data_IF_059018145997
#
_entry.id   IF_059018145997
#
_cell.length_a   1.000
_cell.length_b   1.000
_cell.length_c   1.000
_cell.angle_alpha   90.00
_cell.angle_beta   90.00
_cell.angle_gamma   90.00
#
_symmetry.space_group_name_H-M   'P 1'
#
loop_
_entity.id
_entity.type
_entity.pdbx_description
1 polymer ?
#
# COMPACT_ATOMS: atom_id res chain seq x y z
N UNK A 1 -17.27 -5.36 -4.42
CA UNK A 1 -17.02 -3.54 -3.27
C UNK A 1 -16.25 -3.00 -4.40
N UNK A 2 -16.69 -1.58 -5.02
CA UNK A 2 -15.02 -0.37 -5.46
C UNK A 2 -14.82 -0.66 -4.48
N UNK A 3 -13.36 -0.41 -5.47
CA UNK A 3 -11.93 0.19 -4.37
C UNK A 3 -11.66 1.02 -3.83
N UNK A 4 -12.79 1.84 -4.28
CA UNK A 4 -12.65 3.91 -3.95
C UNK A 4 -13.23 3.78 -2.53
N UNK A 5 -14.43 3.03 -2.48
CA UNK A 5 -15.01 2.61 -1.42
C UNK A 5 -14.52 1.77 -0.05
N UNK A 6 -13.66 0.70 -0.70
CA UNK A 6 -12.70 -0.16 0.00
C UNK A 6 -11.82 0.59 1.11
N UNK A 7 -11.07 1.48 0.29
CA UNK A 7 -10.19 2.67 0.92
C UNK A 7 -10.33 3.25 1.95
N UNK A 8 -11.97 3.89 1.95
CA UNK A 8 -12.34 5.11 2.71
C UNK A 8 -12.63 3.89 3.77
N UNK A 9 -13.78 2.79 4.10
CA UNK A 9 -13.43 2.17 4.71
C UNK A 9 -12.67 1.63 5.55
N UNK A 10 -11.35 1.33 4.86
CA UNK A 10 -10.27 1.60 5.89
C UNK A 10 -9.52 2.29 6.45
N UNK A 11 -9.26 3.20 5.86
CA UNK A 11 -9.09 4.77 6.35
C UNK A 11 -9.93 5.21 7.58
N UNK A 12 -11.30 4.94 7.42
CA UNK A 12 -12.08 4.81 8.70
C UNK A 12 -12.38 3.94 10.09
N UNK A 13 -11.28 2.73 9.34
CA UNK A 13 -10.71 1.59 10.58
C UNK A 13 -12.85 0.75 10.68
N UNK A 14 -13.27 1.13 9.55
CA UNK A 14 -15.01 0.74 9.74
C UNK A 14 -14.76 -0.72 9.10
N UNK A 15 -13.81 -1.10 8.79
CA UNK A 15 -13.76 -2.87 8.37
C UNK A 15 -12.97 -3.80 9.12
N UNK A 16 -13.31 -4.44 9.68
CA UNK A 16 -12.41 -5.94 10.57
C UNK A 16 -11.91 -6.27 10.16
N UNK A 17 -10.72 -6.97 10.74
CA UNK A 17 -9.67 -7.94 10.19
C UNK A 17 -9.89 -8.96 9.35
N UNK A 18 -11.10 -9.70 10.19
CA UNK A 18 -11.61 -10.88 9.33
C UNK A 18 -12.38 -10.43 7.80
N UNK A 19 -13.13 -9.67 7.90
CA UNK A 19 -14.04 -9.21 7.21
C UNK A 19 -12.55 -8.39 5.85
N UNK A 20 -11.79 -8.10 6.25
CA UNK A 20 -10.37 -7.64 5.71
C UNK A 20 -10.14 -8.95 4.78
N UNK A 21 -9.74 -9.94 5.13
CA UNK A 21 -8.86 -11.47 4.80
C UNK A 21 -10.00 -11.96 3.92
N UNK A 22 -11.20 -11.74 4.06
CA UNK A 22 -12.37 -12.24 3.65
C UNK A 22 -12.46 -11.64 2.00
N UNK A 23 -12.12 -10.83 1.84
CA UNK A 23 -11.98 -10.14 0.49
C UNK A 23 -10.34 -10.88 -0.38
N UNK A 24 -9.52 -11.27 0.17
CA UNK A 24 -8.40 -12.47 -1.01
C UNK A 24 -9.27 -13.40 -1.47
N UNK A 25 -8.92 -13.34 -2.73
CA UNK A 25 -9.75 -14.50 -3.45
C UNK A 25 -8.83 -15.57 -3.48
N UNK A 26 -9.24 -16.77 -3.37
CA UNK A 26 -8.73 -17.95 -2.69
C UNK A 26 -7.83 -18.10 -1.45
N UNK A 27 -7.92 -17.29 -0.37
CA UNK A 27 -6.79 -16.98 0.54
C UNK A 27 -5.86 -16.63 0.66
N UNK A 28 -5.28 -15.93 -0.78
CA UNK A 28 -3.67 -15.86 -0.85
C UNK A 28 -4.00 -14.08 -0.20
N UNK A 29 -3.99 -14.36 1.30
CA UNK A 29 -3.16 -12.52 1.88
C UNK A 29 -2.16 -11.87 1.35
N UNK A 30 -1.40 -12.54 0.57
CA UNK A 30 0.21 -12.38 0.37
C UNK A 30 -0.28 -10.97 -0.54
N UNK A 31 -0.25 -12.07 -2.41
CA UNK A 31 -1.07 -11.94 -3.13
C UNK A 31 -2.00 -10.29 -2.97
N UNK A 32 -3.07 -10.45 -2.40
CA UNK A 32 -4.14 -9.55 -2.13
C UNK A 32 -3.46 -8.03 -1.39
N UNK A 33 -3.06 -8.27 -0.47
CA UNK A 33 -2.00 -6.80 0.64
C UNK A 33 -1.04 -6.54 -0.79
N UNK A 34 -0.06 -7.35 -1.24
CA UNK A 34 0.03 -6.52 -2.08
C UNK A 34 -0.45 -5.97 -3.73
N UNK A 35 -1.37 -6.19 -3.99
CA UNK A 35 -2.00 -6.21 -5.16
C UNK A 35 -2.76 -4.66 -4.76
N UNK A 36 -3.49 -4.94 -3.31
CA UNK A 36 -4.64 -3.58 -3.36
C UNK A 36 -3.60 -2.41 -2.64
N UNK A 37 -2.40 -3.08 -1.92
CA UNK A 37 -1.81 -1.75 -1.77
C UNK A 37 -0.96 -1.04 -3.25
N UNK A 38 -0.89 -2.19 -4.42
CA UNK A 38 -0.18 -1.34 -5.66
C UNK A 38 -1.78 -0.20 -6.79
N UNK A 39 -2.96 -0.96 -5.93
CA UNK A 39 -4.13 -0.33 -6.33
C UNK A 39 -4.06 1.10 -5.82
N UNK A 40 -3.68 1.30 -4.34
CA UNK A 40 -4.14 2.42 -3.41
C UNK A 40 -2.47 3.50 -4.02
N UNK A 41 -1.17 3.06 -4.22
CA UNK A 41 -0.37 4.08 -5.02
C UNK A 41 -0.66 4.29 -6.58
N UNK A 42 -1.18 3.72 -7.31
CA UNK A 42 -1.80 4.00 -8.66
C UNK A 42 -2.83 5.06 -8.35
N UNK A 43 -3.83 4.70 -7.66
CA UNK A 43 -4.97 5.81 -7.39
C UNK A 43 -4.24 7.59 -6.85
N UNK A 44 -3.50 7.41 -5.92
CA UNK A 44 -2.53 8.52 -5.21
C UNK A 44 -2.05 9.20 -6.46
N UNK A 45 -0.88 8.44 -7.18
CA UNK A 45 -0.21 8.78 -8.03
C UNK A 45 -0.89 9.32 -9.30
N UNK A 46 -2.17 8.87 -9.74
CA UNK A 46 -3.10 9.87 -10.60
C UNK A 46 -3.86 10.71 -9.88
N UNK A 47 -3.78 11.18 -8.85
CA UNK A 47 -4.53 12.10 -8.26
C UNK A 47 -6.18 11.69 -7.70
N UNK A 48 -5.94 10.41 -8.16
CA UNK A 48 -7.66 10.37 -7.73
C UNK A 48 -7.96 10.27 -6.26
N UNK A 49 -6.97 9.81 -5.37
CA UNK A 49 -6.81 10.07 -3.47
C UNK A 49 -5.83 11.25 -3.47
N UNK A 50 -6.41 11.60 -2.37
CA UNK A 50 -5.20 12.36 -1.28
C UNK A 50 -4.31 11.60 -0.96
N UNK A 51 -3.35 12.66 -0.17
CA UNK A 51 -2.29 11.93 0.43
C UNK A 51 -2.86 10.89 1.84
N UNK A 52 -3.51 12.02 2.30
CA UNK A 52 -3.78 11.50 3.80
C UNK A 52 -4.68 10.64 3.92
N UNK A 53 -5.92 10.09 2.43
CA UNK A 53 -6.37 9.06 2.13
C UNK A 53 -5.77 7.73 2.20
N UNK A 54 -4.62 8.17 1.22
CA UNK A 54 -3.36 6.82 0.56
C UNK A 54 -2.82 6.44 1.77
N UNK A 55 -2.30 7.42 3.02
CA UNK A 55 -1.36 7.23 3.34
C UNK A 55 -2.18 6.00 4.82
N UNK A 56 -3.15 7.29 4.89
CA UNK A 56 -4.09 6.41 6.12
C UNK A 56 -4.46 4.74 6.05
N UNK A 57 -4.77 4.63 4.79
CA UNK A 57 -5.21 3.30 4.25
C UNK A 57 -3.70 2.21 4.22
N UNK A 58 -2.33 2.97 4.22
CA UNK A 58 -1.37 2.00 4.03
C UNK A 58 -0.98 1.46 5.45
N UNK A 59 -1.25 2.74 6.14
CA UNK A 59 -1.11 2.61 7.67
C UNK A 59 -1.62 1.65 8.51
N UNK A 60 -3.07 1.41 7.69
CA UNK A 60 -3.96 0.11 8.10
C UNK A 60 -3.73 -1.08 7.68
N UNK A 61 -3.12 -1.16 6.50
CA UNK A 61 -2.54 -2.48 5.74
C UNK A 61 -1.63 -3.00 6.42
N UNK A 62 -0.33 -1.60 6.94
CA UNK A 62 0.83 -2.26 7.69
C UNK A 62 0.21 -2.83 8.97
N UNK A 63 -1.01 -2.24 9.98
CA UNK A 63 -1.08 -2.81 10.62
C UNK A 63 -1.65 -4.17 11.04
N UNK A 64 -2.78 -4.36 9.84
CA UNK A 64 -3.06 -5.86 9.22
C UNK A 64 -1.81 -6.87 8.84
N UNK A 65 -0.86 -6.25 8.15
CA UNK A 65 0.27 -7.13 7.91
C UNK A 65 1.28 -7.90 9.23
N UNK A 66 0.97 -6.87 10.09
CA UNK A 66 1.85 -7.36 11.59
C UNK A 66 1.30 -7.60 12.25
N UNK A 67 0.20 -8.27 12.35
CA UNK A 67 -1.07 -9.23 12.80
C UNK A 67 -0.35 -10.15 13.45
N UNK A 68 -0.49 -11.11 14.13
CA UNK A 68 -0.15 -12.32 14.85
C UNK A 68 -0.90 -13.58 13.63
N UNK A 69 -2.18 -13.20 13.38
CA UNK A 69 -2.43 -14.34 12.46
C UNK A 69 -1.84 -13.57 10.56
N UNK A 70 -1.93 -12.87 10.51
CA UNK A 70 -1.42 -12.31 9.06
C UNK A 70 0.17 -13.47 9.21
N UNK A 71 1.02 -12.42 10.49
CA UNK A 71 2.15 -13.15 10.67
C UNK A 71 2.23 -14.82 10.23
N UNK A 72 1.72 -15.13 11.13
CA UNK A 72 1.60 -17.11 11.18
C UNK A 72 1.42 -17.31 9.50
N UNK A 73 0.46 -16.46 9.02
CA UNK A 73 -0.31 -16.68 7.38
C UNK A 73 1.38 -16.98 6.74
N UNK A 74 2.30 -15.94 6.99
CA UNK A 74 3.51 -14.91 5.72
C UNK A 74 4.14 -16.00 6.24
N UNK A 75 4.60 -17.02 6.98
CA UNK A 75 5.64 -17.02 7.63
C UNK A 75 6.51 -16.65 8.35
N UNK A 76 6.16 -15.32 8.69
CA UNK A 76 6.31 -14.39 9.72
C UNK A 76 7.34 -13.31 8.63
N UNK A 77 6.90 -13.01 7.34
CA UNK A 77 7.66 -11.54 6.62
C UNK A 77 6.49 -10.89 6.48
N UNK A 78 6.72 -9.52 6.14
CA UNK A 78 5.78 -8.59 5.60
C UNK A 78 6.15 -8.62 4.27
N UNK A 79 5.30 -8.54 3.36
CA UNK A 79 5.39 -8.80 1.82
C UNK A 79 5.45 -7.39 0.80
N UNK A 80 6.50 -7.49 -0.02
CA UNK A 80 6.44 -6.69 -1.09
C UNK A 80 5.80 -6.76 -2.30
N UNK A 81 5.10 -5.78 -2.29
CA UNK A 81 5.46 -4.75 -2.49
C UNK A 81 4.70 -3.66 -1.37
N UNK A 82 4.01 -4.36 -0.36
CA UNK A 82 3.12 -3.44 -0.09
C UNK A 82 4.05 -3.05 1.23
N UNK A 83 4.83 -3.71 2.05
CA UNK A 83 6.15 -2.77 2.77
C UNK A 83 6.31 -1.47 1.79
N UNK A 84 6.88 -1.65 0.62
CA UNK A 84 7.55 -0.62 0.06
C UNK A 84 6.80 0.55 -0.21
N UNK A 85 5.58 0.36 -0.21
CA UNK A 85 4.65 1.66 -0.49
C UNK A 85 4.16 2.22 0.59
N UNK A 86 4.51 1.20 2.39
CA UNK A 86 3.65 1.68 3.21
C UNK A 86 5.29 2.82 3.52
N UNK A 87 6.17 2.57 3.52
CA UNK A 87 7.64 2.79 3.69
C UNK A 87 7.46 4.41 2.79
N UNK A 88 7.43 4.46 1.65
CA UNK A 88 6.77 5.34 0.53
C UNK A 88 6.12 6.49 1.20
N UNK A 89 4.98 5.90 1.92
CA UNK A 89 4.00 7.02 2.87
C UNK A 89 4.36 7.95 4.17
N UNK A 90 5.38 6.90 4.71
CA UNK A 90 5.78 6.90 6.16
C UNK A 90 6.73 7.93 5.85
N UNK A 91 7.79 7.84 4.89
CA UNK A 91 8.49 9.07 4.51
C UNK A 91 7.96 10.19 4.25
N UNK A 92 6.85 10.15 3.95
CA UNK A 92 5.90 11.95 3.44
C UNK A 92 5.56 12.29 4.53
N UNK A 93 5.47 11.79 5.89
CA UNK A 93 4.63 11.99 6.98
C UNK A 93 5.44 13.29 7.63
N UNK A 94 6.73 13.40 7.68
CA UNK A 94 7.37 14.40 8.11
C UNK A 94 8.61 15.05 7.53
N UNK A 95 9.06 15.97 8.08
CA UNK A 95 10.51 16.73 7.93
C UNK A 95 11.45 15.88 7.81
N UNK A 96 12.58 15.57 7.09
CA UNK A 96 14.05 14.93 7.24
C UNK A 96 15.02 15.94 7.64
N UNK A 97 16.01 15.07 8.71
CA UNK A 97 17.01 15.68 8.99
C UNK A 97 17.87 16.36 7.50
N UNK A 98 18.44 17.51 7.71
CA UNK A 98 19.09 18.16 6.61
C UNK A 98 17.97 18.81 5.66
N UNK A 99 16.79 18.21 5.83
CA UNK A 99 15.28 19.52 4.95
C UNK A 99 15.60 20.55 5.61
N UNK A 100 15.03 22.04 3.94
CA UNK A 100 15.45 23.00 4.69
C UNK A 100 13.60 23.06 4.83
N UNK A 101 13.13 24.35 5.83
CA UNK A 101 11.89 24.25 6.11
C UNK A 101 10.69 24.34 4.94
N UNK A 102 11.11 24.70 3.78
CA UNK A 102 10.31 25.11 3.07
C UNK A 102 10.11 23.62 1.84
N UNK A 103 10.45 22.51 2.02
CA UNK A 103 10.70 21.46 1.80
C UNK A 103 9.83 20.68 1.57
N UNK A 104 8.84 19.88 0.85
CA UNK A 104 7.68 19.38 0.61
C UNK A 104 8.21 17.50 1.03
N UNK A 105 7.95 17.14 2.59
CA UNK A 105 8.49 16.02 2.55
C UNK A 105 7.77 14.78 1.00
N UNK A 106 6.08 14.69 0.81
CA UNK A 106 5.65 14.32 0.04
C UNK A 106 6.35 14.52 -1.31
N UNK A 107 6.21 15.28 -1.32
CA UNK A 107 7.15 15.64 -3.24
C UNK A 107 8.87 15.28 -3.30
N UNK A 108 9.30 14.90 -2.47
CA UNK A 108 9.96 14.62 -1.88
C UNK A 108 11.10 13.47 -2.00
N UNK A 109 9.94 12.41 -1.28
CA UNK A 109 10.06 11.21 -0.66
C UNK A 109 9.35 10.35 -0.89
N UNK A 110 7.68 10.54 -0.72
CA UNK A 110 6.61 10.03 -1.17
C UNK A 110 6.47 9.42 -3.01
N UNK A 111 6.81 10.17 -3.30
CA UNK A 111 6.25 10.09 -4.74
C UNK A 111 8.01 9.92 -5.41
N UNK A 112 8.87 10.06 -5.93
CA UNK A 112 9.71 9.39 -6.30
C UNK A 112 10.01 7.91 -5.87
N UNK A 113 9.72 7.41 -4.21
CA UNK A 113 10.35 6.15 -3.60
C UNK A 113 8.32 5.28 -4.74
N UNK A 114 7.50 6.02 -4.84
CA UNK A 114 6.38 5.06 -5.67
C UNK A 114 6.45 5.65 -6.64
N UNK A 115 7.37 6.09 -7.39
CA UNK A 115 7.79 5.79 -8.97
C UNK A 115 8.82 4.60 -8.65
N UNK A 116 9.88 4.70 -8.37
CA UNK A 116 10.80 3.51 -8.12
C UNK A 116 10.27 1.76 -7.94
N UNK A 117 9.09 2.26 -6.90
CA UNK A 117 7.88 0.61 -6.54
C UNK A 117 7.04 0.43 -7.53
N UNK A 118 6.43 1.68 -8.35
CA UNK A 118 5.72 1.22 -9.54
C UNK A 118 6.36 0.96 -11.03
N UNK A 119 7.13 1.18 -10.88
CA UNK A 119 8.59 0.88 -12.38
C UNK A 119 9.16 -0.57 -11.75
N UNK A 120 9.22 -1.01 -10.74
CA UNK A 120 9.65 -2.31 -10.57
C UNK A 120 8.53 -3.12 -10.56
N UNK A 121 7.20 -2.85 -10.24
CA UNK A 121 5.92 -3.67 -9.62
C UNK A 121 5.22 -3.67 -10.68
N UNK A 122 4.63 -2.37 -11.04
CA UNK A 122 3.76 -2.07 -12.16
C UNK A 122 3.57 -3.05 -13.54
N UNK A 123 5.41 -2.97 -13.92
CA UNK A 123 5.33 -3.83 -14.93
C UNK A 123 5.44 -5.32 -15.15
N UNK A 124 5.40 -6.24 -13.84
CA UNK A 124 5.69 -7.29 -13.50
C UNK A 124 4.42 -8.00 -14.05
N UNK A 125 2.85 -7.76 -14.08
CA UNK A 125 1.59 -7.80 -14.16
C UNK A 125 1.70 -8.51 -15.74
N UNK A 126 2.84 -7.92 -16.66
CA UNK A 126 2.28 -7.94 -18.07
C UNK A 126 3.13 -8.69 -18.17
N UNK A 127 4.25 -9.76 -17.46
CA UNK A 127 4.85 -10.94 -18.20
C UNK A 127 4.62 -12.06 -17.52
N UNK A 128 3.12 -12.22 -17.09
CA UNK A 128 2.36 -13.65 -16.67
C UNK A 128 1.54 -13.61 -17.55
N UNK A 129 1.34 -12.94 -19.04
CA UNK A 129 0.14 -12.90 -19.76
C UNK A 129 0.17 -13.25 -21.36
N UNK A 130 2.23 -13.90 -21.10
CA UNK A 130 2.76 -13.73 -22.64
C UNK A 130 3.49 -15.65 -22.71
N UNK A 131 2.60 -16.27 -21.91
CA UNK A 131 3.28 -17.54 -22.00
C UNK A 131 1.50 -18.58 -22.27
N UNK A 132 1.51 -18.58 -23.25
CA UNK A 132 0.17 -19.61 -23.59
C UNK A 132 0.23 -19.93 -25.14
#
# INVERSE_FOLDING_TARGET
MDTFELIKQIDENAISFEDFACLSEQGDLIDFVNSFSLNIAKLYMKNEIEFELADGAMNYIFGFMTDDIFMNFSSNYIPSPAIDIYDAFDAGEYQHSGDSDDTCPIEKYTKPHLIEVLETYGSLRVMSEVTS
#
